data_IF_078344918059
#
_entry.id   IF_078344918059
#
_cell.length_a   1.000
_cell.length_b   1.000
_cell.length_c   1.000
_cell.angle_alpha   90.00
_cell.angle_beta   90.00
_cell.angle_gamma   90.00
#
_symmetry.space_group_name_H-M   'P 1'
#
loop_
_entity.id
_entity.type
_entity.pdbx_description
1 polymer ?
#
# COMPACT_ATOMS: atom_id res chain seq x y z
N UNK A 1 -29.01 20.61 12.30
CA UNK A 1 -28.11 19.04 12.22
C UNK A 1 -28.25 18.85 10.63
N UNK A 2 -27.37 19.52 9.80
CA UNK A 2 -27.10 19.56 8.49
C UNK A 2 -27.28 18.12 8.13
N UNK A 3 -27.90 17.77 7.31
CA UNK A 3 -27.78 16.46 6.60
C UNK A 3 -26.93 16.16 5.46
N UNK A 4 -25.26 15.46 5.76
CA UNK A 4 -24.66 15.01 4.50
C UNK A 4 -24.78 14.29 3.80
N UNK A 5 -25.43 14.80 2.69
CA UNK A 5 -25.87 13.92 1.46
C UNK A 5 -24.99 13.47 0.66
N UNK A 6 -24.32 12.31 1.16
CA UNK A 6 -23.32 11.49 0.75
C UNK A 6 -23.90 10.64 -0.58
N UNK A 7 -23.22 11.19 -1.56
CA UNK A 7 -23.59 10.36 -2.63
C UNK A 7 -22.01 9.52 -3.30
N UNK A 8 -22.58 8.31 -2.39
CA UNK A 8 -22.03 7.27 -2.46
C UNK A 8 -21.95 5.85 -3.35
N UNK A 9 -21.19 4.92 -4.01
CA UNK A 9 -21.39 4.24 -4.66
C UNK A 9 -20.78 2.65 -4.31
N UNK A 10 -21.82 1.94 -4.18
CA UNK A 10 -21.76 0.31 -3.80
C UNK A 10 -21.01 -0.30 -4.78
N UNK A 11 -19.65 -1.20 -5.48
CA UNK A 11 -18.95 -2.25 -5.66
C UNK A 11 -19.05 -3.74 -5.09
N UNK A 12 -20.15 -4.47 -5.82
CA UNK A 12 -19.38 -5.53 -5.28
C UNK A 12 -18.84 -6.70 -6.20
N UNK A 13 -17.88 -7.35 -6.10
CA UNK A 13 -17.01 -7.83 -6.76
C UNK A 13 -17.16 -9.33 -6.67
N UNK A 14 -17.17 -10.54 -7.17
CA UNK A 14 -16.67 -11.82 -6.35
C UNK A 14 -15.31 -11.92 -6.81
N UNK A 15 -14.83 -12.65 -5.45
CA UNK A 15 -13.50 -12.98 -5.48
C UNK A 15 -13.45 -14.64 -5.54
N UNK A 16 -13.25 -14.96 -6.14
CA UNK A 16 -12.57 -16.97 -6.57
C UNK A 16 -12.11 -17.28 -5.50
N UNK A 17 -11.30 -16.69 -4.41
CA UNK A 17 -10.16 -17.55 -4.08
C UNK A 17 -11.05 -17.74 -2.96
N UNK A 18 -11.95 -16.19 -2.07
CA UNK A 18 -12.31 -16.65 -0.79
C UNK A 18 -13.79 -17.42 -0.97
N UNK A 19 -14.05 -17.54 -2.32
CA UNK A 19 -15.25 -17.88 -2.52
C UNK A 19 -16.48 -16.92 -2.17
N UNK A 20 -16.62 -15.63 -2.17
CA UNK A 20 -17.28 -14.88 -1.43
C UNK A 20 -17.31 -13.06 -2.05
N UNK A 21 -18.38 -12.63 -1.83
CA UNK A 21 -17.89 -11.04 -2.01
C UNK A 21 -17.45 -10.20 -1.12
N UNK A 22 -16.30 -9.08 -2.22
CA UNK A 22 -15.89 -8.30 -1.33
C UNK A 22 -17.02 -6.96 -1.91
N UNK A 23 -17.17 -6.08 -0.74
CA UNK A 23 -18.08 -4.67 -0.95
C UNK A 23 -16.96 -3.29 -1.08
N UNK A 24 -16.95 -3.21 -1.91
CA UNK A 24 -16.28 -1.50 -2.19
C UNK A 24 -16.97 -0.26 -1.71
N UNK A 25 -17.39 0.42 -1.18
CA UNK A 25 -17.87 1.90 -0.94
C UNK A 25 -16.96 2.88 -1.41
N UNK A 26 -17.04 3.50 -2.33
CA UNK A 26 -16.06 4.58 -3.07
C UNK A 26 -17.70 5.82 -3.43
N UNK A 27 -16.80 7.36 -3.00
CA UNK A 27 -17.07 8.30 -3.75
C UNK A 27 -16.67 8.97 -5.11
N UNK A 28 -16.21 8.31 -5.14
CA UNK A 28 -15.73 8.69 -6.91
C UNK A 28 -16.88 8.42 -8.04
N UNK A 29 -17.12 9.39 -8.84
CA UNK A 29 -18.64 9.00 -9.60
C UNK A 29 -17.94 8.11 -10.90
N UNK A 30 -19.43 7.36 -11.33
CA UNK A 30 -19.07 6.51 -12.39
C UNK A 30 -19.10 6.63 -13.44
N UNK A 31 -18.95 7.99 -13.84
CA UNK A 31 -18.85 8.13 -15.39
C UNK A 31 -17.30 8.35 -15.52
N UNK A 32 -16.37 9.09 -14.75
CA UNK A 32 -15.29 9.22 -14.46
C UNK A 32 -14.03 8.45 -14.72
N UNK A 33 -14.69 6.73 -14.03
CA UNK A 33 -13.94 5.86 -13.37
C UNK A 33 -14.88 4.69 -14.01
N UNK A 34 -13.78 3.57 -14.63
CA UNK A 34 -14.36 2.52 -14.94
C UNK A 34 -13.88 1.33 -13.83
N UNK A 35 -14.68 0.27 -13.56
CA UNK A 35 -14.90 -0.46 -12.61
C UNK A 35 -13.41 -1.40 -12.48
N UNK A 36 -13.02 -1.68 -13.56
CA UNK A 36 -11.67 -1.99 -13.82
C UNK A 36 -10.44 -1.12 -12.48
N UNK A 37 -10.51 0.62 -12.91
CA UNK A 37 -9.67 1.02 -12.11
C UNK A 37 -10.04 1.44 -10.82
N UNK A 38 -11.05 0.96 -10.18
CA UNK A 38 -11.77 1.25 -9.06
C UNK A 38 -10.89 -0.31 -8.26
N UNK A 39 -11.09 -1.31 -9.34
CA UNK A 39 -10.68 -2.55 -8.61
C UNK A 39 -9.13 -1.94 -8.66
N UNK A 40 -8.05 -1.74 -9.48
CA UNK A 40 -6.52 -1.81 -9.56
C UNK A 40 -6.54 -0.63 -8.54
N UNK A 41 -7.18 0.59 -8.12
CA UNK A 41 -7.02 1.11 -6.99
C UNK A 41 -7.27 0.30 -5.99
N UNK A 42 -8.00 -0.45 -5.41
CA UNK A 42 -8.29 -0.96 -4.35
C UNK A 42 -7.47 -2.08 -4.30
N UNK A 43 -7.04 -2.44 -5.24
CA UNK A 43 -5.90 -3.39 -5.41
C UNK A 43 -4.40 -2.79 -4.41
N UNK A 44 -3.81 -0.85 -4.92
CA UNK A 44 -2.89 -0.57 -4.01
C UNK A 44 -3.20 -0.80 -2.79
N UNK A 45 -4.57 -1.45 -2.09
CA UNK A 45 -4.57 -0.96 -0.41
C UNK A 45 -3.63 -1.68 0.02
N UNK A 46 -3.65 -3.23 -0.61
CA UNK A 46 -2.91 -4.52 0.02
C UNK A 46 -1.58 -4.64 -0.59
N UNK A 47 -0.73 -3.29 -1.55
CA UNK A 47 0.58 -3.17 -1.83
C UNK A 47 0.86 -1.97 -0.68
N UNK A 48 0.13 -1.26 0.12
CA UNK A 48 0.28 -0.70 1.15
C UNK A 48 0.86 -1.35 2.94
N UNK A 49 -0.30 -2.64 2.63
CA UNK A 49 -0.30 -3.63 3.50
C UNK A 49 1.12 -4.58 3.10
N UNK A 50 1.44 -4.76 2.04
CA UNK A 50 2.54 -5.85 2.06
C UNK A 50 3.68 -5.05 2.40
N UNK A 51 3.59 -3.34 1.94
CA UNK A 51 4.74 -2.39 2.16
C UNK A 51 5.21 -2.36 3.89
N UNK A 52 3.94 -2.40 4.77
CA UNK A 52 4.32 -2.63 5.90
C UNK A 52 4.66 -3.91 6.62
N UNK A 53 4.22 -4.43 5.91
CA UNK A 53 4.76 -5.97 6.15
C UNK A 53 6.25 -6.69 6.37
N UNK A 54 6.48 -6.19 4.80
CA UNK A 54 7.77 -5.75 4.51
C UNK A 54 9.09 -5.00 5.08
N UNK A 55 8.51 -3.80 6.20
CA UNK A 55 9.39 -2.92 6.93
C UNK A 55 9.68 -3.18 8.07
N UNK A 56 8.27 -4.08 8.56
CA UNK A 56 8.79 -4.47 10.17
C UNK A 56 10.00 -4.85 10.45
N UNK A 57 10.46 -6.19 9.62
CA UNK A 57 11.71 -6.63 10.31
C UNK A 57 12.60 -5.68 9.59
N UNK A 58 12.69 -5.08 8.73
CA UNK A 58 14.24 -4.32 8.23
C UNK A 58 14.41 -2.99 9.03
N UNK A 59 13.06 -2.24 9.26
CA UNK A 59 13.51 -1.00 10.27
C UNK A 59 13.67 -1.21 11.79
N UNK A 60 14.06 -2.78 12.25
CA UNK A 60 14.42 -2.92 13.80
C UNK A 60 12.92 -2.04 14.50
N UNK A 61 11.66 -1.51 14.12
CA UNK A 61 10.65 -1.24 15.05
C UNK A 61 10.18 -1.78 15.85
N UNK A 62 10.36 -2.74 16.36
CA UNK A 62 10.47 -3.61 17.52
C UNK A 62 11.41 -3.82 18.86
N UNK A 63 12.07 -3.02 18.56
CA UNK A 63 12.90 -2.51 20.15
C UNK A 63 13.79 -1.43 19.61
N UNK A 64 13.58 -0.20 20.04
CA UNK A 64 14.64 0.82 20.30
C UNK A 64 15.45 0.73 21.00
N UNK A 65 16.64 0.30 20.78
CA UNK A 65 17.40 0.23 22.01
C UNK A 65 18.00 1.77 22.63
N UNK A 66 17.15 2.37 22.64
CA UNK A 66 17.72 4.14 22.99
C UNK A 66 16.63 4.79 23.42
N UNK A 67 16.46 5.29 24.96
CA UNK A 67 15.52 6.00 25.77
C UNK A 67 14.78 7.09 25.34
N UNK A 68 15.79 7.76 24.13
CA UNK A 68 15.18 9.29 23.82
C UNK A 68 14.67 9.00 22.52
N UNK A 69 12.86 9.91 22.76
CA UNK A 69 12.15 9.44 21.88
C UNK A 69 12.04 10.25 20.37
N UNK A 70 12.85 11.45 20.21
CA UNK A 70 13.14 11.95 19.05
C UNK A 70 14.41 11.38 18.57
N UNK A 71 15.03 10.00 18.95
CA UNK A 71 16.20 9.49 18.07
C UNK A 71 15.27 8.48 17.93
N UNK A 72 14.28 7.86 18.27
CA UNK A 72 13.25 6.63 17.98
C UNK A 72 12.75 7.07 17.07
N UNK A 73 11.98 8.35 16.85
CA UNK A 73 11.28 8.75 15.94
C UNK A 73 12.34 9.43 14.38
N UNK A 74 13.36 9.80 14.94
CA UNK A 74 13.77 9.86 13.42
C UNK A 74 14.84 8.43 12.91
N UNK A 75 14.60 7.26 13.93
CA UNK A 75 15.09 5.95 13.04
C UNK A 75 13.47 5.07 12.44
N UNK A 76 12.20 5.80 12.82
CA UNK A 76 11.21 4.93 11.91
C UNK A 76 11.00 6.37 10.69
N UNK A 77 11.55 7.46 10.84
CA UNK A 77 11.63 7.92 9.53
C UNK A 77 12.44 7.77 8.36
N UNK A 78 13.42 7.38 9.22
CA UNK A 78 15.00 6.77 8.06
C UNK A 78 14.65 5.53 7.44
N UNK A 79 13.91 4.62 8.70
CA UNK A 79 13.46 3.59 7.65
C UNK A 79 12.41 3.72 7.06
N UNK A 80 11.53 4.63 7.04
CA UNK A 80 10.31 4.76 6.04
C UNK A 80 11.62 4.95 4.64
N UNK A 81 11.97 6.10 4.66
CA UNK A 81 12.65 6.62 3.71
C UNK A 81 13.69 5.32 2.98
N UNK A 82 14.45 4.97 3.93
CA UNK A 82 15.57 3.78 3.01
C UNK A 82 14.34 2.80 2.83
N UNK A 83 13.50 2.08 3.30
CA UNK A 83 12.38 1.46 2.60
C UNK A 83 11.60 1.67 1.01
N UNK A 84 11.24 2.98 0.85
CA UNK A 84 11.13 4.00 -0.85
C UNK A 84 12.46 3.74 -1.67
N UNK A 85 13.68 4.27 -1.04
CA UNK A 85 14.13 4.40 -1.88
C UNK A 85 15.22 2.62 -2.66
N UNK A 86 14.61 1.90 -1.74
CA UNK A 86 14.71 0.13 -1.90
C UNK A 86 13.58 -0.15 -3.20
N UNK A 87 12.65 0.40 -3.05
CA UNK A 87 11.65 0.12 -4.43
C UNK A 87 11.76 1.12 -5.38
N UNK A 88 12.44 2.12 -4.99
CA UNK A 88 12.30 2.88 -6.08
C UNK A 88 14.08 2.49 -7.07
N UNK A 89 15.12 1.81 -6.26
CA UNK A 89 15.46 1.33 -7.12
C UNK A 89 15.65 0.00 -8.37
N UNK A 90 14.29 -0.95 -6.91
CA UNK A 90 14.07 -2.07 -8.13
C UNK A 90 13.35 -1.78 -8.87
N UNK A 91 12.37 -0.44 -8.88
CA UNK A 91 11.42 -0.26 -10.35
C UNK A 91 12.31 0.68 -11.22
N UNK A 92 13.87 1.01 -11.02
CA UNK A 92 14.52 1.51 -12.20
C UNK A 92 15.11 0.34 -12.63
N UNK A 93 15.60 -0.28 -11.68
CA UNK A 93 16.54 -1.87 -12.29
C UNK A 93 15.42 -2.56 -12.95
N UNK A 94 13.88 -2.81 -12.70
CA UNK A 94 13.29 -3.98 -13.50
C UNK A 94 12.61 -3.17 -14.63
N UNK A 95 12.89 -1.70 -15.02
CA UNK A 95 12.81 -1.00 -16.21
C UNK A 95 13.55 -0.74 -16.54
N UNK A 96 15.29 -0.76 -16.27
CA UNK A 96 15.95 -0.95 -17.24
C UNK A 96 16.44 -2.07 -18.50
N UNK A 97 15.62 -3.37 -17.93
CA UNK A 97 16.08 -4.59 -18.47
C UNK A 97 17.57 -4.97 -18.21
N UNK A 98 18.11 -4.14 -17.54
CA UNK A 98 19.34 -4.43 -17.35
C UNK A 98 19.34 -5.88 -16.39
N UNK A 99 19.00 -7.18 -17.12
CA UNK A 99 19.76 -8.49 -16.65
C UNK A 99 19.72 -8.94 -15.18
N UNK A 100 19.44 -10.61 -15.09
CA UNK A 100 18.76 -10.82 -14.14
C UNK A 100 19.26 -11.15 -12.42
N UNK A 101 18.44 -11.18 -11.22
CA UNK A 101 19.23 -10.71 -10.10
C UNK A 101 18.75 -12.71 -9.92
N UNK A 102 19.12 -13.69 -9.30
CA UNK A 102 18.38 -14.94 -9.00
C UNK A 102 17.39 -14.76 -8.05
N UNK A 103 16.73 -15.65 -8.25
CA UNK A 103 15.60 -15.98 -7.26
C UNK A 103 16.88 -16.26 -5.74
N UNK A 104 16.30 -16.32 -4.98
CA UNK A 104 16.89 -16.56 -3.34
C UNK A 104 15.13 -16.58 -2.90
#
# INVERSE_FOLDING_TARGET
MERINLKAQLISLWNIEEKSFTWLISNLDRDDFSLSEMSRTYRLRWQVKLLFRGWKPYANLRRFDTGNGHLAEGSIWTSIAAGLLKRLLVMMCKRSRMCPFPAI
#
